data_IF_999474470133
#
_entry.id   IF_999474470133
#
_cell.length_a   1.000
_cell.length_b   1.000
_cell.length_c   1.000
_cell.angle_alpha   90.00
_cell.angle_beta   90.00
_cell.angle_gamma   90.00
#
_symmetry.space_group_name_H-M   'P 1'
#
loop_
_entity.id
_entity.type
_entity.pdbx_description
1 polymer ?
#
# COMPACT_ATOMS: atom_id res chain seq x y z
N UNK A 1 -23.96 -14.74 6.93
CA UNK A 1 -23.43 -13.77 7.44
C UNK A 1 -22.13 -14.19 6.31
N UNK A 2 -21.92 -13.25 5.41
CA UNK A 2 -20.97 -14.00 4.48
C UNK A 2 -19.82 -13.14 5.01
N UNK A 3 -18.59 -13.69 5.53
CA UNK A 3 -17.81 -13.05 6.36
C UNK A 3 -16.84 -13.04 4.57
N UNK A 4 -16.85 -12.03 3.94
CA UNK A 4 -15.58 -11.97 2.87
C UNK A 4 -14.74 -11.49 3.41
N UNK A 5 -14.30 -12.97 3.19
CA UNK A 5 -12.31 -13.11 3.77
C UNK A 5 -11.21 -12.05 3.73
N UNK A 6 -10.98 -11.52 4.46
CA UNK A 6 -10.11 -10.31 4.91
C UNK A 6 -8.69 -11.14 3.80
N UNK A 7 -9.24 -10.20 2.57
CA UNK A 7 -7.76 -10.79 1.31
C UNK A 7 -6.97 -9.80 1.61
N UNK A 8 -5.71 -10.04 2.24
CA UNK A 8 -4.41 -9.45 2.52
C UNK A 8 -4.07 -9.84 1.33
N UNK A 9 -3.74 -8.79 -0.10
CA UNK A 9 -3.48 -8.52 -0.91
C UNK A 9 -1.96 -8.17 -0.75
N UNK A 10 -0.89 -9.48 -0.92
CA UNK A 10 0.74 -8.44 -0.97
C UNK A 10 0.98 -8.11 -2.58
N UNK A 11 1.31 -7.24 -2.57
CA UNK A 11 2.12 -6.51 -4.05
C UNK A 11 3.28 -6.45 -4.30
N UNK A 12 4.40 -6.38 -4.75
CA UNK A 12 5.79 -6.06 -4.83
C UNK A 12 5.95 -4.93 -5.73
N UNK A 13 5.89 -3.96 -4.68
CA UNK A 13 5.62 -3.13 -6.47
C UNK A 13 6.46 -1.60 -5.74
N UNK A 14 7.33 -1.55 -4.70
CA UNK A 14 7.90 -0.39 -4.41
C UNK A 14 8.82 0.07 -5.71
N UNK A 15 8.57 1.23 -6.57
CA UNK A 15 8.77 1.68 -7.78
C UNK A 15 9.63 3.19 -7.20
N UNK A 16 9.31 4.42 -6.07
CA UNK A 16 10.50 4.89 -5.50
C UNK A 16 9.74 5.33 -4.44
N UNK A 17 10.85 5.70 -3.47
CA UNK A 17 10.49 6.70 -2.37
C UNK A 17 10.59 8.26 -1.93
N UNK A 18 10.37 8.69 -1.50
CA UNK A 18 10.88 9.94 -1.18
C UNK A 18 10.21 10.77 0.24
N UNK A 19 11.24 11.10 0.86
CA UNK A 19 10.70 11.52 2.43
C UNK A 19 10.09 10.18 2.76
N UNK A 20 8.53 10.62 3.43
CA UNK A 20 7.47 9.66 4.14
C UNK A 20 6.47 9.48 3.13
N UNK A 21 6.86 9.72 1.78
CA UNK A 21 6.21 9.12 0.47
C UNK A 21 6.71 8.14 -0.43
N UNK A 22 5.77 6.75 -0.33
CA UNK A 22 5.60 5.51 -1.20
C UNK A 22 5.27 5.55 -2.51
N UNK A 23 5.80 5.78 -3.31
CA UNK A 23 5.05 5.47 -4.63
C UNK A 23 5.00 3.95 -5.30
N UNK A 24 4.09 3.06 -5.21
CA UNK A 24 4.01 1.94 -5.79
C UNK A 24 3.05 1.90 -7.06
N UNK A 25 3.02 0.62 -7.98
CA UNK A 25 2.63 0.49 -8.80
C UNK A 25 0.78 0.42 -8.30
N UNK A 26 -0.23 0.76 -9.23
CA UNK A 26 -1.55 0.49 -8.72
C UNK A 26 -2.10 -1.08 -7.73
N UNK A 27 -2.73 -1.05 -6.79
CA UNK A 27 -2.42 -1.56 -5.89
C UNK A 27 -4.08 -2.43 -6.38
N UNK A 28 -4.53 -3.55 -7.02
CA UNK A 28 -6.16 -3.40 -7.26
C UNK A 28 -7.26 -4.05 -6.23
N UNK A 29 -7.63 -3.23 -6.04
CA UNK A 29 -9.06 -2.95 -5.11
C UNK A 29 -8.63 -1.64 -4.03
N UNK A 30 -7.01 -1.19 -3.81
CA UNK A 30 -7.16 -0.33 -2.90
C UNK A 30 -7.94 1.00 -2.61
N UNK A 31 -8.23 0.92 -1.43
CA UNK A 31 -9.21 2.69 -1.32
C UNK A 31 -8.69 3.57 -0.74
N UNK A 32 -9.12 4.86 -1.37
CA UNK A 32 -8.30 5.82 -0.28
C UNK A 32 -8.60 5.93 1.15
N UNK A 33 -7.79 6.39 1.85
CA UNK A 33 -7.14 6.20 3.52
C UNK A 33 -7.46 4.83 3.78
N UNK A 34 -7.43 3.72 3.45
CA UNK A 34 -7.07 2.66 3.32
C UNK A 34 -5.40 2.14 4.05
N UNK A 35 -5.81 1.74 5.76
CA UNK A 35 -4.27 0.93 6.18
C UNK A 35 -3.50 -0.04 5.38
N UNK A 36 -2.09 -0.18 5.31
CA UNK A 36 -1.82 -0.46 4.64
C UNK A 36 -0.08 -0.82 5.51
N UNK A 37 0.28 -2.01 5.24
CA UNK A 37 1.15 -2.78 5.83
C UNK A 37 2.58 -2.47 4.92
N UNK A 38 3.88 -1.56 4.96
CA UNK A 38 5.21 -1.72 4.51
C UNK A 38 6.23 -2.32 5.06
N UNK A 39 6.66 -3.25 4.61
CA UNK A 39 7.60 -4.40 4.90
C UNK A 39 8.70 -4.15 4.04
N UNK A 40 9.99 -3.45 5.25
CA UNK A 40 11.78 -3.14 4.67
C UNK A 40 12.03 -4.02 4.00
N UNK A 41 13.21 -3.72 3.05
CA UNK A 41 13.90 -5.08 3.21
C UNK A 41 15.25 -5.54 3.76
N UNK A 42 15.06 -4.87 5.34
CA UNK A 42 15.64 -5.33 6.52
C UNK A 42 15.18 -5.86 7.36
N UNK A 43 13.22 -6.25 6.78
CA UNK A 43 12.29 -7.27 7.52
C UNK A 43 11.56 -6.39 8.36
N UNK A 44 11.79 -4.77 8.75
CA UNK A 44 11.11 -3.57 8.77
C UNK A 44 9.55 -3.57 8.84
N UNK A 45 8.28 -3.71 9.48
CA UNK A 45 7.25 -3.37 8.99
C UNK A 45 6.60 -1.99 9.45
N UNK A 46 6.06 -1.36 8.87
CA UNK A 46 5.66 -0.03 8.99
C UNK A 46 4.36 0.43 8.51
N UNK A 47 3.39 0.39 9.31
CA UNK A 47 2.01 1.39 8.67
C UNK A 47 2.25 2.17 8.42
N UNK A 48 1.23 2.44 7.21
CA UNK A 48 1.42 3.92 6.40
C UNK A 48 -0.54 3.65 6.04
N UNK A 49 -0.59 4.65 5.35
CA UNK A 49 -1.99 5.17 4.49
C UNK A 49 -2.07 5.55 2.95
N UNK A 50 -2.94 5.02 2.68
CA UNK A 50 -3.11 5.52 1.22
C UNK A 50 -3.98 6.80 0.56
N UNK A 51 -3.05 7.73 0.25
CA UNK A 51 -3.08 8.96 -0.02
C UNK A 51 -3.54 9.34 -1.05
N UNK A 52 -3.07 8.85 -2.35
CA UNK A 52 -3.51 8.62 -3.60
C UNK A 52 -3.49 7.65 -4.55
N UNK A 53 -4.39 7.72 -5.20
CA UNK A 53 -5.21 6.54 -6.26
C UNK A 53 -5.59 6.35 -7.30
N UNK A 54 -4.25 6.04 -7.68
CA UNK A 54 -4.59 6.35 -9.72
C UNK A 54 -4.86 4.64 -10.31
N UNK A 55 -4.97 4.66 -11.80
CA UNK A 55 -4.82 3.71 -12.43
C UNK A 55 -3.25 2.88 -12.70
N UNK A 56 -2.09 3.77 -12.48
CA UNK A 56 -1.02 3.98 -12.73
C UNK A 56 -0.53 3.71 -11.58
N UNK A 57 -0.97 4.05 -10.56
CA UNK A 57 0.06 3.73 -9.07
C UNK A 57 -0.92 4.21 -8.05
N UNK A 58 -0.18 4.02 -6.37
CA UNK A 58 -0.58 4.11 -5.24
C UNK A 58 0.60 5.23 -4.76
N UNK A 59 -0.17 6.22 -3.67
CA UNK A 59 0.85 6.79 -3.18
C UNK A 59 0.28 6.35 -1.66
N UNK A 60 1.88 5.63 -0.99
CA UNK A 60 1.34 5.52 0.48
C UNK A 60 2.35 6.89 1.41
N UNK A 61 1.47 7.44 2.44
CA UNK A 61 2.63 8.12 3.54
C UNK A 61 2.54 7.34 4.70
N UNK A 62 3.64 6.89 5.12
CA UNK A 62 4.60 5.75 5.82
C UNK A 62 5.68 6.53 7.06
#
# INVERSE_FOLDING_TARGET
>A
MDFSSLYVKEGRAISKAKGSLLIAESIPGIKFNEIVDVELMNGEVKSGQAIDISEEATVVQY
#
